data_IF_765323933865
#
_entry.id   IF_765323933865
#
_cell.length_a   1.000
_cell.length_b   1.000
_cell.length_c   1.000
_cell.angle_alpha   90.00
_cell.angle_beta   90.00
_cell.angle_gamma   90.00
#
_symmetry.space_group_name_H-M   'P 1'
#
loop_
_entity.id
_entity.type
_entity.pdbx_description
1 polymer ?
#
# COMPACT_ATOMS: atom_id res chain seq x y z
N UNK A 1 4.17 -18.54 -14.99
CA UNK A 1 5.06 -18.01 -14.05
C UNK A 1 6.36 -18.70 -14.30
N UNK A 2 7.25 -17.89 -13.79
CA UNK A 2 9.06 -18.47 -14.40
C UNK A 2 9.70 -19.59 -13.47
N UNK A 3 9.66 -20.78 -13.91
CA UNK A 3 9.98 -21.96 -13.35
C UNK A 3 10.74 -21.77 -11.89
N UNK A 4 11.04 -22.43 -11.23
CA UNK A 4 11.47 -22.44 -9.83
C UNK A 4 12.90 -23.11 -9.88
N UNK A 5 13.32 -24.00 -10.96
CA UNK A 5 14.98 -24.35 -11.04
C UNK A 5 15.22 -23.67 -12.56
N UNK A 6 14.43 -22.55 -12.93
CA UNK A 6 15.02 -21.72 -14.29
C UNK A 6 16.15 -21.10 -13.89
N UNK A 7 17.36 -20.85 -14.59
CA UNK A 7 18.18 -20.18 -14.28
C UNK A 7 18.50 -18.99 -14.63
N UNK A 8 17.39 -18.26 -14.89
CA UNK A 8 16.77 -16.95 -15.11
C UNK A 8 16.46 -16.09 -13.59
N UNK A 9 16.56 -16.81 -12.62
CA UNK A 9 16.73 -16.47 -11.23
C UNK A 9 17.53 -16.18 -10.92
N UNK A 10 19.02 -16.58 -11.46
CA UNK A 10 20.18 -15.90 -11.01
C UNK A 10 21.17 -15.23 -11.89
N UNK A 11 19.74 -14.45 -12.56
CA UNK A 11 19.95 -13.30 -13.66
C UNK A 11 18.92 -12.07 -12.84
N UNK A 12 17.98 -12.20 -12.00
CA UNK A 12 17.82 -11.44 -11.40
C UNK A 12 17.99 -10.35 -10.78
N UNK A 13 17.86 -8.94 -10.47
CA UNK A 13 18.28 -8.66 -9.51
C UNK A 13 17.15 -8.01 -8.51
N UNK A 14 18.38 -8.04 -7.22
CA UNK A 14 17.18 -7.56 -5.88
C UNK A 14 18.16 -6.82 -5.28
N UNK A 15 17.96 -6.28 -3.48
CA UNK A 15 18.95 -5.62 -2.95
C UNK A 15 19.96 -5.32 -2.83
N UNK A 16 20.44 -7.10 -2.91
CA UNK A 16 22.04 -7.45 -2.48
C UNK A 16 22.92 -7.76 -3.79
N UNK A 17 22.37 -7.80 -5.13
CA UNK A 17 22.40 -8.18 -6.23
C UNK A 17 21.50 -9.18 -6.53
N UNK A 18 22.68 -10.25 -7.17
CA UNK A 18 21.61 -11.62 -8.06
C UNK A 18 21.11 -12.44 -7.03
N UNK A 19 19.69 -12.38 -7.64
CA UNK A 19 18.67 -13.68 -6.33
C UNK A 19 18.71 -14.66 -6.89
N UNK A 20 19.68 -15.73 -7.00
CA UNK A 20 19.45 -17.37 -6.98
C UNK A 20 18.73 -18.08 -6.03
N UNK A 21 19.09 -17.81 -4.96
CA UNK A 21 18.34 -18.09 -3.63
C UNK A 21 16.96 -17.84 -3.18
N UNK A 22 16.19 -17.28 -3.86
CA UNK A 22 14.63 -16.87 -3.62
C UNK A 22 13.93 -18.03 -3.93
N UNK A 23 14.07 -19.23 -5.47
CA UNK A 23 13.10 -20.40 -5.10
C UNK A 23 13.47 -20.88 -4.03
N UNK A 24 15.11 -21.09 -3.60
CA UNK A 24 14.34 -22.10 -2.13
C UNK A 24 13.68 -20.92 -0.89
N UNK A 25 13.79 -20.17 -1.01
CA UNK A 25 13.04 -19.34 0.11
C UNK A 25 11.45 -19.43 -0.49
N UNK A 26 11.13 -19.38 -1.34
CA UNK A 26 9.84 -19.65 -1.69
C UNK A 26 9.54 -21.07 -1.45
N UNK A 27 10.16 -21.92 -1.31
CA UNK A 27 9.84 -23.52 -1.62
C UNK A 27 9.69 -23.79 -0.14
N UNK A 28 10.31 -23.28 0.90
CA UNK A 28 10.48 -23.72 2.20
C UNK A 28 9.19 -23.23 3.11
N UNK A 29 8.85 -21.63 2.54
CA UNK A 29 7.64 -20.82 2.88
C UNK A 29 5.93 -21.48 2.65
N UNK A 30 6.18 -21.88 1.04
CA UNK A 30 5.61 -22.90 0.68
C UNK A 30 4.71 -24.41 1.36
N UNK A 31 5.69 -24.76 2.23
CA UNK A 31 5.60 -26.31 3.24
C UNK A 31 6.00 -25.56 4.84
N UNK A 32 6.26 -24.38 5.10
CA UNK A 32 6.28 -23.87 6.05
C UNK A 32 6.44 -22.23 6.74
N UNK A 33 5.12 -21.96 6.31
CA UNK A 33 4.61 -20.13 6.13
C UNK A 33 5.35 -19.50 7.16
N UNK A 34 5.03 -19.87 8.71
CA UNK A 34 5.38 -19.08 9.73
C UNK A 34 7.00 -19.31 10.07
N UNK A 35 8.06 -20.00 9.02
CA UNK A 35 9.68 -20.07 9.29
C UNK A 35 10.19 -18.71 9.33
N UNK A 36 11.16 -18.31 10.30
CA UNK A 36 12.21 -16.74 10.16
C UNK A 36 11.96 -16.67 8.97
N UNK A 37 12.68 -17.58 7.56
CA UNK A 37 12.93 -17.21 6.61
C UNK A 37 11.78 -16.55 5.87
N UNK A 38 10.47 -16.09 6.37
CA UNK A 38 9.30 -15.18 5.35
C UNK A 38 9.93 -13.95 5.10
N UNK A 39 10.36 -13.82 6.86
CA UNK A 39 10.81 -12.37 6.96
C UNK A 39 11.88 -11.59 6.16
N UNK A 40 12.75 -12.55 6.29
CA UNK A 40 14.13 -12.41 5.18
C UNK A 40 13.66 -12.33 3.76
N UNK A 41 12.85 -13.17 3.05
CA UNK A 41 12.20 -13.41 2.06
C UNK A 41 11.34 -11.82 1.72
N UNK A 42 10.36 -11.42 2.64
CA UNK A 42 9.85 -10.66 2.33
C UNK A 42 10.48 -9.46 1.82
N UNK A 43 11.31 -8.97 3.30
CA UNK A 43 11.90 -7.72 4.24
C UNK A 43 12.68 -7.63 3.54
N UNK A 44 14.06 -8.66 2.96
CA UNK A 44 15.58 -8.46 2.91
C UNK A 44 15.69 -8.87 1.51
N UNK A 45 14.97 -9.68 0.85
CA UNK A 45 15.03 -10.05 -0.51
C UNK A 45 13.98 -9.64 -1.33
N UNK A 46 12.80 -9.57 -1.84
CA UNK A 46 11.38 -9.28 -2.39
C UNK A 46 11.28 -7.76 -2.13
N UNK A 47 11.62 -7.08 -0.88
CA UNK A 47 11.39 -5.44 -0.88
C UNK A 47 12.31 -5.05 0.03
N UNK A 48 12.92 -4.28 -0.17
CA UNK A 48 14.17 -2.94 0.82
C UNK A 48 14.04 -1.81 1.01
N UNK A 49 14.05 -1.22 1.55
CA UNK A 49 13.71 0.26 2.14
C UNK A 49 13.11 1.23 0.93
N UNK A 50 11.25 0.98 1.24
CA UNK A 50 10.38 0.90 0.05
C UNK A 50 10.63 0.90 -0.96
N UNK A 51 11.44 -0.23 -1.80
CA UNK A 51 12.13 -0.31 -2.91
C UNK A 51 11.67 -1.77 -3.29
N UNK A 52 10.83 -2.03 -4.77
CA UNK A 52 10.76 -3.78 -5.24
C UNK A 52 11.54 -3.81 -6.49
N UNK A 53 12.40 -4.85 -7.02
CA UNK A 53 12.97 -5.29 -8.11
C UNK A 53 12.91 -6.53 -8.68
N UNK A 54 13.14 -6.60 -9.76
CA UNK A 54 13.27 -7.64 -10.89
C UNK A 54 12.65 -9.04 -10.27
N UNK A 55 13.01 -8.98 -8.95
CA UNK A 55 13.22 -10.86 -8.31
C UNK A 55 11.33 -10.81 -7.57
N UNK A 56 11.37 -9.59 -7.56
CA UNK A 56 9.70 -9.31 -6.90
C UNK A 56 9.13 -9.44 -7.66
N UNK A 57 8.40 -9.26 -9.02
CA UNK A 57 7.86 -9.42 -10.11
C UNK A 57 7.87 -10.60 -10.44
N UNK A 58 8.97 -11.95 -10.44
CA UNK A 58 9.00 -13.19 -10.53
C UNK A 58 8.95 -13.85 -9.39
N UNK A 59 8.72 -13.70 -8.16
CA UNK A 59 8.20 -14.26 -6.96
C UNK A 59 6.85 -13.98 -6.52
N UNK A 60 6.53 -13.09 -7.03
CA UNK A 60 5.05 -12.75 -6.61
C UNK A 60 3.65 -13.61 -6.91
N UNK A 61 4.21 -14.17 -8.38
CA UNK A 61 2.77 -15.74 -8.45
C UNK A 61 3.07 -16.75 -7.92
N UNK A 62 4.14 -16.58 -7.49
CA UNK A 62 4.10 -17.61 -6.22
C UNK A 62 3.64 -17.63 -4.88
N UNK A 63 3.80 -16.52 -4.21
CA UNK A 63 3.72 -16.06 -3.18
C UNK A 63 1.57 -16.11 -2.99
N UNK A 64 1.22 -15.26 -4.52
CA UNK A 64 -0.51 -15.71 -4.54
C UNK A 64 -0.63 -17.01 -4.89
N UNK A 65 -0.08 -17.66 -5.36
CA UNK A 65 -0.02 -19.33 -5.54
C UNK A 65 -0.56 -20.08 -4.12
N UNK A 66 0.65 -19.95 -3.19
CA UNK A 66 0.13 -19.95 -1.99
C UNK A 66 -0.98 -19.53 -0.51
N UNK A 67 -1.20 -18.42 -1.41
CA UNK A 67 -2.53 -17.58 -0.55
C UNK A 67 -3.89 -18.36 -0.93
N UNK A 68 -4.01 -18.59 -2.34
CA UNK A 68 -5.10 -19.26 -3.02
C UNK A 68 -5.05 -20.59 -2.79
N UNK A 69 -4.19 -22.09 -2.14
CA UNK A 69 -4.06 -22.79 -1.90
C UNK A 69 -4.10 -23.26 -0.45
N UNK A 70 -4.08 -22.40 0.59
CA UNK A 70 -4.16 -22.42 1.93
C UNK A 70 -5.41 -22.62 2.38
N UNK A 71 -5.86 -23.28 3.36
CA UNK A 71 -7.19 -22.70 3.93
C UNK A 71 -7.04 -22.41 5.63
N UNK A 72 -5.54 -21.92 5.78
CA UNK A 72 -5.46 -21.07 6.69
C UNK A 72 -5.38 -19.13 6.35
N UNK A 73 -6.94 -18.72 6.90
CA UNK A 73 -7.44 -17.21 6.75
C UNK A 73 -5.78 -15.98 7.35
N UNK A 74 -4.82 -16.47 7.72
CA UNK A 74 -3.92 -15.93 8.19
C UNK A 74 -2.59 -15.94 7.54
N UNK A 75 -2.64 -17.10 6.73
CA UNK A 75 -1.64 -17.26 5.65
C UNK A 75 -2.15 -16.06 4.54
N UNK A 76 -3.25 -16.38 4.09
CA UNK A 76 -4.09 -15.52 3.21
C UNK A 76 -3.98 -14.22 3.03
N UNK A 77 -4.51 -13.77 4.73
CA UNK A 77 -4.32 -12.28 4.99
C UNK A 77 -2.76 -11.66 4.66
N UNK A 78 -1.97 -12.14 5.17
CA UNK A 78 -0.67 -12.27 5.36
C UNK A 78 0.24 -11.99 4.31
N UNK A 79 0.04 -12.53 3.27
CA UNK A 79 0.27 -12.19 1.34
C UNK A 79 -0.61 -11.30 0.98
N UNK A 80 -2.12 -11.05 1.01
CA UNK A 80 -2.63 -10.28 0.50
C UNK A 80 -2.24 -8.47 1.25
N UNK A 81 -1.74 -8.79 2.30
CA UNK A 81 -1.27 -7.17 2.79
C UNK A 81 -0.02 -6.90 2.25
N UNK A 82 0.81 -8.19 2.20
CA UNK A 82 2.39 -7.72 1.91
C UNK A 82 2.71 -7.57 0.26
N UNK A 83 1.65 -8.57 -0.53
CA UNK A 83 1.48 -8.82 -2.05
C UNK A 83 0.96 -6.74 -1.57
N UNK A 84 -0.08 -6.09 -1.62
CA UNK A 84 -0.24 -4.97 -1.42
C UNK A 84 0.45 -3.81 -1.40
N UNK A 85 1.35 -4.17 -0.14
CA UNK A 85 2.74 -2.79 -0.02
C UNK A 85 3.39 -3.10 -1.36
N UNK A 86 3.81 -4.55 -1.42
CA UNK A 86 4.72 -4.41 -2.85
C UNK A 86 4.17 -3.54 -4.14
N UNK A 87 2.94 -4.18 -4.15
CA UNK A 87 2.03 -3.21 -5.26
C UNK A 87 2.01 -1.57 -4.96
N UNK A 88 2.00 -1.47 -4.33
CA UNK A 88 1.87 0.16 -3.51
C UNK A 88 3.06 0.84 -3.68
N UNK A 89 4.00 0.15 -3.79
CA UNK A 89 5.93 0.31 -3.98
C UNK A 89 6.26 0.71 -5.42
N UNK A 90 5.63 0.22 -5.88
CA UNK A 90 5.50 0.07 -7.53
C UNK A 90 5.06 1.52 -8.07
N UNK A 91 5.96 2.24 -8.97
CA UNK A 91 5.96 3.40 -9.55
C UNK A 91 5.47 2.89 -11.01
N UNK A 92 5.05 1.52 -11.77
CA UNK A 92 4.86 1.77 -13.11
C UNK A 92 3.18 1.36 -13.24
N UNK A 93 3.27 2.72 -14.07
CA UNK A 93 1.88 2.57 -15.00
C UNK A 93 1.20 1.77 -15.58
N UNK A 94 -0.31 1.26 -15.31
CA UNK A 94 -0.95 0.37 -15.36
C UNK A 94 -0.69 -0.32 -16.93
N UNK A 95 -0.09 0.49 -17.81
CA UNK A 95 -0.72 0.24 -19.03
C UNK A 95 1.61 0.15 -19.82
N UNK A 96 2.06 -0.10 -19.08
CA UNK A 96 3.33 -0.18 -19.09
C UNK A 96 3.63 -1.79 -19.62
N UNK A 97 4.61 -2.48 -20.59
CA UNK A 97 4.56 -3.66 -20.66
C UNK A 97 6.44 -4.20 -20.22
N UNK A 98 6.63 -3.35 -19.62
CA UNK A 98 8.00 -3.79 -18.65
C UNK A 98 8.01 -2.62 -17.92
N UNK A 99 8.80 -3.18 -16.32
CA UNK A 99 8.88 -2.29 -15.13
C UNK A 99 9.77 -1.77 -15.41
N UNK A 100 9.90 -0.30 -15.00
CA UNK A 100 10.99 0.87 -14.75
C UNK A 100 12.02 0.07 -13.74
N UNK A 101 12.31 -0.94 -13.04
CA UNK A 101 13.36 -1.82 -12.20
C UNK A 101 14.25 -2.28 -13.16
N UNK A 102 13.65 -3.66 -14.16
CA UNK A 102 13.86 -4.30 -15.20
C UNK A 102 14.94 -3.25 -16.12
N UNK A 103 14.44 -1.62 -16.10
CA UNK A 103 15.28 -0.91 -17.14
C UNK A 103 16.63 -0.09 -16.16
N UNK A 104 15.95 0.41 -15.00
CA UNK A 104 16.85 0.91 -13.59
C UNK A 104 18.18 0.14 -13.57
N UNK A 105 18.03 -1.48 -12.62
CA UNK A 105 18.92 -2.43 -12.56
C UNK A 105 19.74 -2.66 -13.69
N UNK A 106 19.66 -2.56 -14.88
CA UNK A 106 20.50 -3.08 -15.99
C UNK A 106 20.70 -4.36 -15.45
N UNK A 107 19.53 -5.61 -16.14
CA UNK A 107 19.36 -6.79 -16.97
C UNK A 107 19.75 -6.65 -18.23
N UNK A 108 21.05 -6.53 -18.70
CA UNK A 108 21.33 -6.60 -19.23
C UNK A 108 21.54 -8.37 -20.01
N UNK A 109 21.04 -9.51 -18.71
CA UNK A 109 21.20 -10.31 -19.13
C UNK A 109 19.95 -11.85 -19.37
N UNK A 110 18.83 -10.87 -19.58
CA UNK A 110 17.22 -11.27 -19.97
C UNK A 110 16.97 -10.74 -20.79
N UNK A 111 16.50 -11.92 -22.15
CA UNK A 111 15.70 -11.46 -23.22
C UNK A 111 14.48 -10.49 -23.06
N UNK A 112 13.84 -9.32 -24.09
CA UNK A 112 12.56 -8.97 -23.48
C UNK A 112 11.58 -9.96 -23.67
N UNK A 113 11.68 -11.43 -24.27
CA UNK A 113 10.42 -11.71 -23.94
C UNK A 113 10.30 -12.47 -22.71
N UNK A 114 11.52 -13.03 -22.06
CA UNK A 114 11.16 -13.40 -20.37
C UNK A 114 11.04 -12.26 -19.42
N UNK A 115 11.02 -11.31 -19.62
CA UNK A 115 10.63 -9.87 -18.94
C UNK A 115 9.63 -9.69 -19.07
N UNK A 116 8.70 -9.58 -20.35
CA UNK A 116 7.35 -9.35 -20.48
C UNK A 116 6.45 -10.41 -19.80
N UNK A 117 6.73 -11.87 -19.86
CA UNK A 117 6.33 -12.71 -19.26
C UNK A 117 6.22 -13.02 -18.06
N UNK A 118 7.33 -12.87 -17.14
CA UNK A 118 7.51 -11.97 -15.89
C UNK A 118 5.94 -11.22 -15.14
N UNK A 119 6.47 -9.80 -16.01
CA UNK A 119 5.56 -8.78 -15.61
C UNK A 119 4.04 -9.56 -15.59
N UNK A 120 3.30 -10.05 -17.22
CA UNK A 120 2.47 -10.39 -16.88
C UNK A 120 1.78 -11.26 -15.90
N UNK A 121 2.67 -12.08 -15.80
CA UNK A 121 1.90 -13.29 -14.82
C UNK A 121 2.07 -12.51 -13.34
N UNK A 122 3.01 -11.80 -12.96
CA UNK A 122 2.62 -10.44 -11.70
C UNK A 122 1.26 -10.02 -12.11
N UNK A 123 1.37 -9.65 -12.95
CA UNK A 123 -0.19 -8.98 -13.02
C UNK A 123 -1.25 -9.74 -13.14
N UNK A 124 -1.68 -10.89 -13.85
CA UNK A 124 -2.16 -11.84 -13.08
C UNK A 124 -2.75 -12.33 -12.04
N UNK A 125 -1.17 -12.31 -10.90
CA UNK A 125 -1.39 -13.02 -9.82
C UNK A 125 -2.37 -11.55 -9.01
N UNK A 126 -2.07 -10.33 -9.61
CA UNK A 126 -2.81 -8.93 -9.16
C UNK A 126 -4.05 -9.13 -8.86
N UNK A 127 -4.49 -9.62 -10.21
CA UNK A 127 -6.08 -9.69 -10.55
C UNK A 127 -6.53 -10.94 -9.59
N UNK A 128 -5.71 -11.93 -9.40
CA UNK A 128 -6.32 -13.59 -8.77
C UNK A 128 -7.07 -12.65 -7.22
N UNK A 129 -5.71 -11.76 -6.62
CA UNK A 129 -5.89 -11.36 -5.33
C UNK A 129 -7.18 -10.43 -5.18
N UNK A 130 -7.15 -9.45 -6.53
CA UNK A 130 -8.24 -8.49 -6.40
C UNK A 130 -9.56 -9.39 -6.37
N UNK A 131 -9.86 -10.55 -6.78
CA UNK A 131 -10.87 -11.19 -6.95
C UNK A 131 -11.23 -11.97 -5.54
N UNK A 132 -10.02 -11.65 -4.40
CA UNK A 132 -10.25 -12.59 -3.36
C UNK A 132 -10.98 -11.29 -2.37
N UNK A 133 -11.00 -10.09 -2.80
CA UNK A 133 -10.84 -8.33 -1.91
C UNK A 133 -11.98 -9.00 -1.31
N UNK A 134 -13.49 -9.14 -1.42
CA UNK A 134 -14.74 -9.34 -0.64
C UNK A 134 -14.52 -10.16 0.33
N UNK A 135 -13.58 -11.46 0.02
CA UNK A 135 -13.51 -12.52 1.14
C UNK A 135 -12.81 -12.13 2.46
N UNK A 136 -11.74 -11.24 1.78
CA UNK A 136 -11.12 -10.70 2.92
C UNK A 136 -11.19 -9.48 3.42
N UNK A 137 -12.36 -8.94 3.35
CA UNK A 137 -13.07 -7.75 3.65
C UNK A 137 -13.95 -8.21 5.24
N UNK A 138 -14.28 -9.23 4.70
CA UNK A 138 -15.52 -9.84 5.35
C UNK A 138 -14.86 -10.45 6.39
N UNK A 139 -13.87 -11.00 6.07
CA UNK A 139 -12.67 -11.95 7.40
C UNK A 139 -12.58 -10.72 8.14
N UNK A 140 -11.89 -9.78 7.58
CA UNK A 140 -11.29 -8.61 8.68
C UNK A 140 -12.77 -8.17 9.76
N UNK A 141 -13.65 -7.79 8.81
CA UNK A 141 -14.64 -6.50 9.51
C UNK A 141 -15.05 -8.34 10.73
N UNK A 142 -14.96 -9.54 10.76
CA UNK A 142 -15.40 -10.46 11.41
C UNK A 142 -14.27 -10.28 12.06
N UNK A 143 -13.14 -10.48 12.00
CA UNK A 143 -11.74 -11.32 13.07
C UNK A 143 -11.49 -9.93 13.92
N UNK A 144 -10.67 -10.05 14.81
CA UNK A 144 -10.32 -8.95 16.27
C UNK A 144 -8.76 -8.15 15.71
N UNK A 145 -8.65 -8.21 14.34
CA UNK A 145 -7.50 -7.64 13.92
C UNK A 145 -7.60 -6.48 12.94
N UNK A 146 -8.18 -5.64 13.91
CA UNK A 146 -8.48 -3.87 13.93
C UNK A 146 -6.85 -3.35 13.25
N UNK A 147 -6.19 -3.65 13.45
CA UNK A 147 -4.64 -3.02 13.08
C UNK A 147 -4.28 -3.36 11.62
N UNK A 148 -4.94 -4.84 11.67
CA UNK A 148 -4.74 -4.75 9.96
C UNK A 148 -5.74 -4.13 8.72
N UNK A 149 -6.90 -3.82 9.55
CA UNK A 149 -8.12 -3.20 8.74
C UNK A 149 -7.50 -2.15 7.67
N UNK A 150 -6.28 -1.00 7.90
CA UNK A 150 -5.63 -0.57 7.17
C UNK A 150 -5.18 -0.82 5.92
N UNK A 151 -4.42 -2.33 6.38
CA UNK A 151 -3.27 -2.33 5.47
C UNK A 151 -3.80 -3.16 4.42
N UNK A 152 -5.43 -4.00 4.34
CA UNK A 152 -6.03 -4.58 3.75
C UNK A 152 -6.83 -3.20 3.03
N UNK A 153 -6.83 -2.44 3.21
CA UNK A 153 -7.26 -1.01 2.59
C UNK A 153 -6.53 -0.71 1.75
N UNK A 154 -4.96 -0.50 2.05
CA UNK A 154 -4.10 -0.15 1.18
C UNK A 154 -3.87 -1.19 0.13
N UNK A 155 -3.95 -2.45 0.23
CA UNK A 155 -3.89 -3.95 -0.68
C UNK A 155 -4.58 -3.37 -1.94
N UNK A 156 -5.75 -3.12 -1.68
CA UNK A 156 -7.18 -2.97 -2.41
C UNK A 156 -7.17 -2.00 -2.96
N UNK A 157 -6.34 -0.84 -2.65
CA UNK A 157 -6.10 0.20 -3.40
C UNK A 157 -5.10 0.17 -4.00
N UNK A 158 -4.03 -0.37 -3.86
CA UNK A 158 -3.11 -0.94 -4.74
C UNK A 158 -3.27 -1.75 -5.45
N UNK A 159 -3.64 -2.82 -5.78
CA UNK A 159 -4.47 -3.92 -6.71
C UNK A 159 -5.41 -3.01 -7.90
N UNK A 160 -6.34 -2.49 -7.13
CA UNK A 160 -7.40 -1.52 -8.25
C UNK A 160 -6.07 -0.14 -9.23
N UNK A 161 -5.13 -0.04 -8.62
CA UNK A 161 -4.27 1.20 -9.06
C UNK A 161 -4.57 2.51 -8.49
N UNK A 162 -4.93 2.62 -7.15
CA UNK A 162 -5.13 3.64 -6.74
C UNK A 162 -3.81 4.07 -5.15
N UNK A 163 -2.96 4.00 -6.35
CA UNK A 163 -1.21 4.33 -5.72
C UNK A 163 -1.55 5.24 -4.38
N UNK A 164 -1.94 6.62 -5.26
CA UNK A 164 -2.05 7.49 -3.88
C UNK A 164 -2.54 7.47 -2.61
N UNK A 165 -3.53 6.64 -2.75
CA UNK A 165 -4.82 6.26 -1.80
C UNK A 165 -3.90 5.12 -1.17
N UNK A 166 -2.95 4.06 -1.57
CA UNK A 166 -2.31 3.02 -1.25
C UNK A 166 -1.36 3.63 -0.06
N UNK A 167 -0.74 4.42 -0.55
CA UNK A 167 0.55 5.36 -0.01
C UNK A 167 0.13 6.11 1.14
N UNK A 168 -1.04 7.01 1.04
CA UNK A 168 -1.35 7.46 2.01
C UNK A 168 -1.72 6.83 3.16
N UNK A 169 -2.57 5.82 3.12
CA UNK A 169 -3.03 4.98 4.04
C UNK A 169 -1.50 4.12 4.93
N UNK A 170 -0.76 3.59 3.81
CA UNK A 170 0.70 2.96 4.70
C UNK A 170 1.27 4.17 5.26
N UNK A 171 1.43 5.40 4.74
CA UNK A 171 2.02 6.39 5.36
C UNK A 171 1.23 6.75 6.63
N UNK A 172 -0.08 6.90 6.53
CA UNK A 172 -0.24 7.43 8.07
C UNK A 172 -1.65 6.15 8.60
N UNK A 173 -0.71 5.34 9.09
CA UNK A 173 -1.56 3.32 9.42
C UNK A 173 -2.22 3.90 10.69
N UNK A 174 -1.66 4.38 11.48
CA UNK A 174 -2.41 4.45 13.03
C UNK A 174 -3.76 5.45 13.04
N UNK A 175 -3.43 6.82 11.77
CA UNK A 175 -4.59 7.45 11.61
C UNK A 175 -4.40 8.73 12.97
N UNK A 176 -2.95 8.31 13.51
CA UNK A 176 -2.92 9.59 14.56
C UNK A 176 -2.33 11.03 14.38
N UNK A 177 -1.56 10.73 13.26
CA UNK A 177 -1.51 12.19 12.16
C UNK A 177 -1.43 11.50 10.84
N UNK A 178 -1.93 12.72 10.02
CA UNK A 178 -2.10 13.00 8.59
C UNK A 178 -1.19 13.97 8.23
N UNK A 179 -0.42 14.34 7.03
CA UNK A 179 0.27 15.65 6.74
C UNK A 179 -0.45 15.79 4.95
N UNK A 180 -0.80 17.66 4.95
CA UNK A 180 -1.66 17.72 3.85
C UNK A 180 -0.39 19.04 3.33
N UNK A 181 -0.27 19.25 2.21
CA UNK A 181 0.14 20.40 1.77
C UNK A 181 -0.44 21.35 1.23
N UNK A 182 -0.48 22.93 1.44
CA UNK A 182 -0.96 23.68 0.67
C UNK A 182 -0.01 24.08 -0.82
N UNK A 183 -1.38 24.30 -1.38
CA UNK A 183 -0.98 23.80 -2.92
C UNK A 183 -0.79 24.90 -3.33
N UNK A 184 -0.73 26.48 -2.75
CA UNK A 184 -0.60 27.67 -3.09
C UNK A 184 1.12 27.89 -2.33
N UNK A 185 1.42 27.90 -1.45
CA UNK A 185 2.70 28.33 -0.67
C UNK A 185 3.60 27.33 0.01
N UNK A 186 2.99 25.94 -0.64
CA UNK A 186 4.18 24.89 0.11
C UNK A 186 4.38 24.39 1.18
N UNK A 187 3.71 24.62 2.10
CA UNK A 187 3.30 24.87 3.64
C UNK A 187 2.84 23.26 3.93
N UNK A 188 3.81 22.29 4.78
CA UNK A 188 2.80 21.64 5.49
C UNK A 188 1.81 21.71 6.70
N UNK A 189 0.99 21.31 6.48
CA UNK A 189 -0.39 21.09 7.67
C UNK A 189 -0.57 19.97 8.34
N UNK A 190 -0.26 19.73 9.27
CA UNK A 190 -0.63 18.56 10.28
C UNK A 190 -2.07 18.11 11.14
N UNK A 191 -2.31 17.37 11.14
CA UNK A 191 -4.38 17.02 10.82
C UNK A 191 -3.99 16.04 12.10
N UNK A 192 -4.24 16.30 13.35
CA UNK A 192 -3.98 15.29 14.07
C UNK A 192 -5.61 15.34 14.70
N UNK A 193 -6.07 14.20 15.38
CA UNK A 193 -7.12 13.43 16.13
C UNK A 193 -7.12 14.48 17.78
N UNK A 194 -8.46 15.03 17.81
CA UNK A 194 -8.25 15.28 19.28
C UNK A 194 -8.66 14.17 20.43
N UNK A 195 -8.55 14.39 21.87
CA UNK A 195 -8.56 13.35 22.87
C UNK A 195 -9.62 12.41 22.53
N UNK A 196 -10.86 12.63 22.29
CA UNK A 196 -11.60 11.38 21.58
C UNK A 196 -11.73 10.52 20.38
N UNK A 197 -10.55 10.75 19.50
CA UNK A 197 -9.58 10.30 18.19
C UNK A 197 -10.65 10.58 17.40
N UNK A 198 -11.72 10.95 17.14
CA UNK A 198 -12.90 11.08 16.33
C UNK A 198 -12.92 12.31 15.27
N UNK A 199 -12.29 13.53 16.30
CA UNK A 199 -12.11 14.99 15.32
C UNK A 199 -10.88 15.11 14.84
N UNK A 200 -10.56 15.65 13.73
CA UNK A 200 -9.77 16.23 12.89
C UNK A 200 -9.27 17.80 13.25
N UNK A 201 -8.49 18.17 13.76
CA UNK A 201 -8.08 19.66 13.69
C UNK A 201 -6.52 19.58 13.46
N UNK A 202 -6.08 20.77 12.18
CA UNK A 202 -5.41 21.27 11.82
C UNK A 202 -4.30 22.27 12.29
N UNK A 203 -3.03 21.77 12.56
CA UNK A 203 -1.93 22.58 13.24
C UNK A 203 -1.31 23.21 12.06
N UNK A 204 -0.50 24.36 12.38
CA UNK A 204 0.68 24.96 11.63
C UNK A 204 1.93 24.33 12.03
N UNK A 205 2.60 23.53 12.89
CA UNK A 205 3.86 22.96 13.42
C UNK A 205 3.13 21.43 13.97
N UNK A 206 4.00 20.43 14.25
CA UNK A 206 3.58 19.43 14.81
C UNK A 206 3.45 19.73 16.44
N UNK A 207 2.03 19.37 16.67
CA UNK A 207 1.88 19.92 18.23
C UNK A 207 2.38 18.91 19.16
N UNK A 208 3.01 17.81 18.94
CA UNK A 208 3.31 16.87 19.82
C UNK A 208 5.16 17.21 20.14
N UNK A 209 6.31 17.91 19.23
CA UNK A 209 7.11 18.58 19.19
C UNK A 209 7.19 19.88 19.75
N UNK A 210 5.92 20.08 19.44
CA UNK A 210 5.79 22.08 19.44
C UNK A 210 4.41 22.45 19.81
N UNK A 211 4.42 21.83 21.73
CA UNK A 211 3.23 21.62 22.50
C UNK A 211 2.58 23.12 22.54
N UNK A 212 2.50 24.55 21.64
CA UNK A 212 1.97 25.76 21.75
C UNK A 212 1.17 26.03 20.28
N UNK A 213 1.47 24.66 19.23
CA UNK A 213 1.11 24.87 17.94
C UNK A 213 -0.35 25.42 17.96
N UNK A 214 -0.94 26.10 17.35
CA UNK A 214 -2.43 26.60 16.86
C UNK A 214 -3.20 26.05 16.43
N UNK A 215 -4.12 25.99 17.02
CA UNK A 215 -5.12 24.73 16.65
C UNK A 215 -6.18 25.40 15.65
N UNK A 216 -6.73 24.58 14.32
CA UNK A 216 -7.45 25.50 13.31
C UNK A 216 -8.71 24.42 13.20
N UNK A 217 -9.75 24.48 12.85
CA UNK A 217 -11.00 24.05 12.56
C UNK A 217 -10.82 23.45 11.33
N UNK A 218 -11.11 21.87 10.91
CA UNK A 218 -11.33 21.57 9.40
C UNK A 218 -13.16 21.79 9.43
N UNK A 219 -13.35 22.16 8.04
CA UNK A 219 -14.47 22.02 7.58
C UNK A 219 -14.77 20.46 7.23
N UNK A 220 -15.73 19.95 7.73
CA UNK A 220 -16.10 18.92 7.59
C UNK A 220 -17.09 18.35 6.46
N UNK A 221 -16.58 17.26 5.20
CA UNK A 221 -17.99 16.94 4.19
C UNK A 221 -17.99 15.40 3.99
N UNK A 222 -19.16 15.48 3.39
CA UNK A 222 -19.52 13.85 3.00
C UNK A 222 -18.71 13.28 1.87
N UNK A 223 -17.71 12.01 2.17
CA UNK A 223 -16.92 11.73 1.21
C UNK A 223 -17.41 11.01 0.31
N UNK A 224 -18.47 10.50 0.25
CA UNK A 224 -19.71 9.74 -0.86
C UNK A 224 -20.31 11.08 -1.54
N UNK A 225 -20.18 12.04 -1.11
CA UNK A 225 -20.56 13.27 -2.42
C UNK A 225 -19.38 13.95 -3.26
N UNK A 226 -18.08 13.90 -2.79
CA UNK A 226 -17.07 14.26 -3.63
C UNK A 226 -17.03 13.96 -4.74
N UNK A 227 -16.51 14.47 -5.91
CA UNK A 227 -16.20 14.34 -7.19
C UNK A 227 -14.98 13.08 -7.48
N UNK A 228 -14.27 12.90 -6.14
CA UNK A 228 -13.24 12.03 -6.50
C UNK A 228 -13.63 10.23 -6.07
N UNK A 229 -13.32 9.99 -6.97
CA UNK A 229 -13.52 8.27 -7.41
C UNK A 229 -12.51 7.73 -6.23
N UNK A 230 -11.37 8.39 -5.75
CA UNK A 230 -10.57 7.35 -5.01
C UNK A 230 -11.21 7.43 -3.50
N UNK A 231 -11.56 8.29 -3.43
CA UNK A 231 -12.46 8.97 -1.86
C UNK A 231 -13.20 8.19 -1.63
N UNK A 232 -14.38 8.68 -2.56
CA UNK A 232 -15.57 7.30 -2.68
C UNK A 232 -15.58 6.01 -2.69
N UNK A 233 -14.63 5.46 -3.06
CA UNK A 233 -14.19 3.70 -3.17
C UNK A 233 -13.72 3.61 -1.50
N UNK A 234 -12.85 4.34 -1.36
CA UNK A 234 -11.90 4.07 -0.36
C UNK A 234 -12.86 4.32 1.43
N UNK A 235 -14.13 5.45 1.19
CA UNK A 235 -15.07 5.38 2.11
C UNK A 235 -16.22 3.93 2.09
N UNK A 236 -16.27 3.74 1.08
CA UNK A 236 -16.95 2.74 0.26
C UNK A 236 -16.73 1.60 1.30
N UNK A 237 -15.22 1.15 0.86
CA UNK A 237 -14.58 0.12 1.29
C UNK A 237 -14.02 0.26 3.22
N UNK A 238 -14.23 1.33 3.31
CA UNK A 238 -14.09 1.72 5.06
C UNK A 238 -15.34 1.08 5.82
N UNK A 239 -16.25 1.15 4.96
CA UNK A 239 -17.44 0.59 5.63
C UNK A 239 -17.81 -0.45 5.82
N UNK A 240 -17.26 -1.16 4.57
CA UNK A 240 -17.81 -2.87 4.25
C UNK A 240 -16.73 -3.97 5.59
N UNK A 241 -15.70 -3.09 5.61
CA UNK A 241 -14.31 -3.54 6.62
C UNK A 241 -14.43 -3.34 8.04
N UNK A 242 -15.64 -1.91 8.11
CA UNK A 242 -15.58 -1.71 9.37
C UNK A 242 -14.73 -0.58 10.15
N UNK A 243 -13.96 -0.28 9.78
CA UNK A 243 -12.33 0.87 10.28
C UNK A 243 -13.10 2.13 10.87
N UNK A 244 -13.73 1.75 11.92
CA UNK A 244 -14.07 2.67 13.28
C UNK A 244 -13.46 4.45 12.44
N UNK A 245 -12.33 4.29 13.06
CA UNK A 245 -11.31 5.53 12.99
C UNK A 245 -11.53 6.28 11.75
N UNK A 246 -11.17 5.55 10.71
CA UNK A 246 -10.81 6.00 9.41
C UNK A 246 -12.21 6.43 8.91
N UNK A 247 -13.13 5.62 9.17
CA UNK A 247 -14.51 6.21 9.11
C UNK A 247 -14.84 8.05 10.03
N UNK A 248 -14.56 7.51 11.38
CA UNK A 248 -14.55 9.09 11.75
C UNK A 248 -14.04 10.43 11.06
N UNK A 249 -12.21 9.92 10.72
CA UNK A 249 -11.73 11.16 10.11
C UNK A 249 -12.27 11.25 8.28
N UNK A 250 -12.73 10.02 7.63
CA UNK A 250 -12.82 10.61 6.42
C UNK A 250 -13.64 11.69 5.79
N UNK A 251 -14.37 12.14 6.50
CA UNK A 251 -15.31 13.58 6.47
C UNK A 251 -14.57 14.80 6.91
N UNK A 252 -13.38 14.66 7.90
CA UNK A 252 -12.22 15.81 7.95
C UNK A 252 -11.28 16.06 6.41
N UNK A 253 -10.60 14.50 6.24
CA UNK A 253 -9.90 14.24 4.81
C UNK A 253 -10.80 14.77 3.52
N UNK A 254 -11.94 14.20 3.54
CA UNK A 254 -12.81 15.07 2.12
C UNK A 254 -13.19 16.97 2.78
N UNK A 255 -12.87 17.21 3.82
CA UNK A 255 -13.08 18.32 4.01
C UNK A 255 -12.45 19.70 3.65
N UNK A 256 -12.47 20.83 3.87
CA UNK A 256 -12.08 21.84 3.44
C UNK A 256 -11.38 22.97 4.91
N UNK A 257 -10.02 23.38 4.71
CA UNK A 257 -9.47 24.36 5.53
C UNK A 257 -9.15 25.43 5.07
N UNK A 258 -8.54 26.93 5.20
CA UNK A 258 -7.77 27.85 5.16
C UNK A 258 -6.39 27.40 5.47
N UNK A 259 -5.60 27.65 4.75
CA UNK A 259 -3.81 27.46 5.33
C UNK A 259 -3.58 28.18 6.30
N UNK A 260 -2.81 27.40 7.25
CA UNK A 260 -2.34 27.91 8.24
C UNK A 260 -1.70 29.54 8.69
N UNK A 261 -0.68 29.39 7.01
CA UNK A 261 0.58 30.53 7.00
C UNK A 261 -0.11 31.29 6.18
N UNK A 262 -0.86 30.78 4.31
CA UNK A 262 -0.86 32.17 3.97
C UNK A 262 -2.64 32.35 3.63
N UNK A 263 -3.61 31.63 4.74
CA UNK A 263 -4.99 31.63 4.74
C UNK A 263 -5.59 31.70 3.22
N UNK A 264 -5.24 30.70 2.56
CA UNK A 264 -6.27 30.21 1.07
C UNK A 264 -6.94 29.26 1.07
N UNK A 265 -7.87 28.95 0.73
CA UNK A 265 -8.42 27.99 0.95
C UNK A 265 -7.90 26.87 0.26
N UNK A 266 -8.17 25.21 0.93
CA UNK A 266 -7.86 24.61 0.47
C UNK A 266 -8.67 23.08 0.90
N UNK A 267 -8.32 22.27 -0.18
CA UNK A 267 -8.89 20.77 -0.07
C UNK A 267 -8.09 19.57 0.81
N UNK A 268 -8.29 19.52 1.94
CA UNK A 268 -7.65 18.35 2.65
C UNK A 268 -7.04 17.32 1.92
N UNK A 269 -8.06 16.69 1.45
CA UNK A 269 -7.83 15.41 0.47
C UNK A 269 -6.42 15.82 -0.89
N UNK A 270 -6.74 16.45 -1.37
CA UNK A 270 -5.97 17.27 -2.39
C UNK A 270 -4.82 17.12 -2.12
N UNK A 271 -4.21 17.48 -0.70
CA UNK A 271 -2.90 17.88 -0.51
C UNK A 271 -1.98 16.47 0.16
N UNK A 272 -2.54 15.52 0.16
CA UNK A 272 -2.75 14.35 1.22
C UNK A 272 -1.70 13.44 -0.22
N UNK A 273 -1.29 14.32 -0.93
CA UNK A 273 -0.46 13.26 -2.13
C UNK A 273 0.47 14.05 -2.91
N UNK A 274 1.21 14.64 -2.27
CA UNK A 274 2.21 15.65 -2.79
C UNK A 274 3.12 15.15 -3.90
#
# INVERSE_FOLDING_TARGET
>A
MLDLASPVWGKLQGPYGLSDRIPAFIQHIGHDYFSEEKEELYWELLYHQNTIYPCTYAAFPYLVGIALKTEDPDILLDIFITCGIFEASSENAPHLDVPSEFLRDQTPLLDHETIREIYREYRHAILSLTEQTESILHLARMGEHEADKRYILAADAAFRGDKDVANMLLTFLEGDEYVTVCPTCDQSIYLWPDKDEEVLFAYEDDPVSHGTAKRFSIVAKRPDMTNDSGLQRLYQRALEIGDKKLLAHLPYLAGELNCCSCDTPIQVWSGLFP
#
